data_IF_070820238162
#
_entry.id   IF_070820238162
#
_cell.length_a   1.000
_cell.length_b   1.000
_cell.length_c   1.000
_cell.angle_alpha   90.00
_cell.angle_beta   90.00
_cell.angle_gamma   90.00
#
_symmetry.space_group_name_H-M   'P 1'
#
loop_
_entity.id
_entity.type
_entity.pdbx_description
1 polymer ?
#
# COMPACT_ATOMS: atom_id res chain seq x y z
N UNK A 1 4.39 -23.62 5.97
CA UNK A 1 3.73 -23.25 6.84
C UNK A 1 2.71 -22.00 7.00
N UNK A 2 2.10 -21.58 7.55
CA UNK A 2 1.08 -20.45 7.33
C UNK A 2 1.95 -19.48 8.07
N UNK A 3 1.85 -17.84 7.62
CA UNK A 3 3.13 -17.16 8.28
C UNK A 3 2.15 -15.25 8.37
N UNK A 4 2.41 -14.94 9.15
CA UNK A 4 1.97 -13.64 9.53
C UNK A 4 2.76 -12.45 9.52
N UNK A 5 3.05 -10.97 8.85
CA UNK A 5 3.91 -10.09 10.09
C UNK A 5 2.90 -8.16 9.30
N UNK A 6 3.22 -7.90 10.49
CA UNK A 6 2.64 -6.43 10.42
C UNK A 6 3.65 -5.69 10.29
N UNK A 7 3.72 -4.66 9.68
CA UNK A 7 4.40 -3.37 9.17
C UNK A 7 3.79 -2.37 9.25
N UNK A 8 4.95 -1.03 9.47
CA UNK A 8 4.42 0.10 9.98
C UNK A 8 5.20 1.39 8.79
N UNK A 9 5.16 2.29 8.16
CA UNK A 9 5.80 3.71 7.97
C UNK A 9 4.95 4.51 7.46
N UNK A 10 5.07 5.47 9.05
CA UNK A 10 4.77 6.45 9.63
C UNK A 10 6.07 7.81 9.61
N UNK A 11 5.50 9.01 8.99
CA UNK A 11 5.00 9.03 7.79
C UNK A 11 5.46 8.68 6.87
N UNK A 12 4.97 8.24 5.63
CA UNK A 12 5.65 7.81 4.30
C UNK A 12 6.54 8.63 4.23
N UNK A 13 7.48 8.46 2.97
CA UNK A 13 8.12 9.40 2.54
C UNK A 13 8.03 9.88 1.18
N UNK A 14 6.54 11.06 0.84
CA UNK A 14 6.32 11.34 -0.18
C UNK A 14 7.24 12.77 -0.24
N UNK A 15 7.05 12.96 -1.39
CA UNK A 15 7.98 14.09 -2.60
C UNK A 15 7.42 15.32 -2.90
N UNK A 16 6.38 15.45 -3.03
CA UNK A 16 5.68 16.27 -3.62
C UNK A 16 5.12 17.77 -2.49
N UNK A 17 5.41 17.33 -0.64
CA UNK A 17 5.00 17.66 -0.51
C UNK A 17 3.48 18.46 -0.16
N UNK A 18 3.15 18.90 1.05
CA UNK A 18 2.06 19.50 1.50
C UNK A 18 0.90 20.87 0.21
N UNK A 19 2.07 21.42 -0.06
CA UNK A 19 1.83 22.25 -1.15
C UNK A 19 2.59 23.11 -2.26
N UNK A 20 2.28 23.22 -3.30
CA UNK A 20 1.03 23.83 -3.50
C UNK A 20 -0.15 22.47 -3.97
N UNK A 21 -1.23 22.86 -3.70
CA UNK A 21 -2.01 21.66 -3.97
C UNK A 21 -2.41 21.51 -5.48
N UNK A 22 -2.61 20.47 -5.99
CA UNK A 22 -2.77 20.77 -7.38
C UNK A 22 -4.27 21.34 -7.89
N UNK A 23 -4.97 21.65 -7.53
CA UNK A 23 -5.81 22.79 -7.69
C UNK A 23 -5.34 23.85 -8.04
N UNK A 24 -4.26 24.37 -7.29
CA UNK A 24 -3.95 25.89 -7.14
C UNK A 24 -2.65 26.08 -8.40
N UNK A 25 -1.95 24.95 -8.79
CA UNK A 25 -0.80 24.96 -9.72
C UNK A 25 -1.35 23.88 -10.96
N UNK A 26 -1.65 24.06 -12.16
CA UNK A 26 -1.62 22.79 -13.44
C UNK A 26 -0.31 22.40 -13.56
N UNK A 27 0.94 23.41 -13.22
CA UNK A 27 2.26 22.97 -14.11
C UNK A 27 2.54 21.74 -12.70
N UNK A 28 2.19 22.35 -11.35
CA UNK A 28 2.87 21.11 -10.31
C UNK A 28 2.19 20.24 -10.31
N UNK A 29 0.64 20.15 -10.71
CA UNK A 29 0.11 18.90 -11.63
C UNK A 29 0.66 18.41 -12.32
N UNK A 30 1.19 18.59 -13.38
CA UNK A 30 1.00 18.17 -14.36
C UNK A 30 3.11 17.19 -14.50
N UNK A 31 3.33 17.98 -13.58
CA UNK A 31 5.07 17.53 -12.95
C UNK A 31 4.46 16.51 -12.51
N UNK A 32 3.80 16.20 -11.42
CA UNK A 32 3.56 15.45 -10.58
C UNK A 32 2.99 13.81 -10.82
N UNK A 33 2.10 14.37 -12.58
CA UNK A 33 1.46 12.86 -12.70
C UNK A 33 2.70 12.41 -13.76
N UNK A 34 3.56 13.41 -14.47
CA UNK A 34 4.78 12.90 -15.69
C UNK A 34 5.52 12.07 -14.73
N UNK A 35 6.29 11.84 -13.71
CA UNK A 35 7.08 11.30 -12.85
C UNK A 35 6.81 9.85 -12.68
N UNK A 36 7.59 9.13 -13.33
CA UNK A 36 7.23 7.81 -13.04
C UNK A 36 8.38 7.19 -11.72
N UNK A 37 7.49 5.97 -11.69
CA UNK A 37 8.22 5.20 -10.22
C UNK A 37 9.03 4.14 -11.04
N UNK A 38 10.17 3.82 -11.50
CA UNK A 38 11.11 3.15 -12.50
C UNK A 38 11.53 1.91 -11.51
N UNK A 39 11.30 1.37 -10.43
CA UNK A 39 12.10 0.67 -9.49
C UNK A 39 11.29 -0.02 -8.67
N UNK A 40 10.11 0.97 -8.11
CA UNK A 40 9.57 0.10 -6.55
C UNK A 40 10.50 1.21 -5.65
N UNK A 41 11.28 1.79 -5.78
CA UNK A 41 12.08 2.53 -4.52
C UNK A 41 10.83 3.32 -4.17
N UNK A 42 11.36 2.97 -2.43
CA UNK A 42 10.67 3.93 -1.75
C UNK A 42 8.99 3.41 -1.84
N UNK A 43 8.45 2.89 -2.54
CA UNK A 43 7.10 1.99 -2.17
C UNK A 43 6.88 1.43 -0.72
N UNK A 44 6.24 1.34 -0.36
CA UNK A 44 5.68 0.83 1.00
C UNK A 44 5.85 -0.78 1.01
N UNK A 45 6.58 -1.08 1.30
CA UNK A 45 6.48 -2.57 1.98
C UNK A 45 5.78 -2.86 2.33
N UNK A 46 4.85 -4.26 1.71
CA UNK A 46 3.88 -4.98 2.81
C UNK A 46 4.30 -6.10 3.14
N UNK A 47 5.12 -7.01 2.23
CA UNK A 47 5.80 -8.49 2.79
C UNK A 47 7.29 -8.36 1.56
N UNK A 48 8.24 -8.78 2.42
CA UNK A 48 9.35 -9.28 1.83
C UNK A 48 9.96 -10.06 2.38
N UNK A 49 9.91 -11.49 1.59
CA UNK A 49 10.06 -12.75 2.40
C UNK A 49 11.48 -13.82 1.50
N UNK A 50 12.40 -15.11 1.41
CA UNK A 50 12.95 -15.41 1.01
C UNK A 50 12.79 -16.78 1.28
N UNK A 51 12.40 -18.01 0.19
CA UNK A 51 11.96 -18.83 -0.17
C UNK A 51 11.42 -19.37 -0.92
N UNK A 52 10.38 -20.81 -1.03
CA UNK A 52 9.63 -21.38 -1.71
C UNK A 52 8.08 -21.12 -0.84
N UNK A 53 7.10 -20.68 -1.46
CA UNK A 53 5.58 -20.08 -0.78
C UNK A 53 4.53 -19.82 -1.76
N UNK A 54 3.88 -19.50 -1.16
CA UNK A 54 2.84 -18.42 -2.21
C UNK A 54 1.80 -17.53 -0.94
N UNK A 55 2.31 -16.17 -1.89
CA UNK A 55 1.46 -14.92 -0.88
C UNK A 55 0.34 -15.37 -1.31
N UNK A 56 -0.88 -14.67 0.09
CA UNK A 56 -2.63 -14.89 0.41
C UNK A 56 -3.52 -13.75 0.35
N UNK A 57 -2.43 -12.40 0.68
CA UNK A 57 -3.01 -11.28 0.46
C UNK A 57 -2.98 -10.37 2.01
N UNK A 58 -3.74 -9.42 1.73
CA UNK A 58 -2.77 -8.36 3.03
C UNK A 58 -4.10 -7.60 3.51
N UNK A 59 -4.46 -7.27 4.56
CA UNK A 59 -5.10 -5.32 4.93
C UNK A 59 -4.45 -4.50 5.19
N UNK A 60 -4.44 -2.99 4.70
CA UNK A 60 -3.73 -2.05 4.42
C UNK A 60 -4.82 -0.65 5.00
N UNK A 61 -3.89 -0.61 6.34
CA UNK A 61 -4.47 0.49 7.03
C UNK A 61 -3.57 1.73 6.45
N UNK A 62 -4.32 3.09 5.51
CA UNK A 62 -3.85 4.15 5.22
C UNK A 62 -4.93 5.68 6.49
N UNK A 63 -3.84 6.22 7.37
CA UNK A 63 -4.08 7.57 8.08
C UNK A 63 -3.90 8.40 7.11
N UNK A 64 -4.92 9.29 6.35
CA UNK A 64 -4.64 10.44 5.60
C UNK A 64 -4.78 11.96 6.96
N UNK A 65 -3.78 11.79 7.58
CA UNK A 65 -3.61 12.76 9.26
C UNK A 65 -3.44 14.41 8.54
N UNK A 66 -3.33 14.99 6.97
CA UNK A 66 -2.75 16.03 6.85
C UNK A 66 -3.23 16.11 4.90
N UNK A 67 -3.83 17.29 5.03
CA UNK A 67 -3.87 18.11 3.58
C UNK A 67 -2.88 17.81 2.86
N UNK A 68 -2.89 16.90 1.81
CA UNK A 68 -2.15 17.20 0.77
C UNK A 68 -1.85 17.35 -0.72
N UNK A 69 -0.86 17.37 -1.36
CA UNK A 69 -0.83 18.09 -2.87
C UNK A 69 -2.37 17.47 -3.41
N UNK A 70 -2.66 16.44 -3.53
CA UNK A 70 -3.73 15.22 -4.08
C UNK A 70 -4.40 14.71 -2.88
N UNK A 71 -5.99 14.87 -2.47
CA UNK A 71 -6.52 14.26 -1.51
C UNK A 71 -6.57 12.76 -1.88
N UNK A 72 -7.01 12.73 -2.43
CA UNK A 72 -6.93 11.23 -3.05
C UNK A 72 -5.54 10.22 -2.98
N UNK A 73 -5.61 8.96 -2.03
CA UNK A 73 -4.68 8.20 -1.52
C UNK A 73 -4.22 7.15 -2.71
N UNK A 74 -5.25 6.99 -3.13
CA UNK A 74 -4.98 5.38 -3.75
C UNK A 74 -4.66 5.62 -5.28
N UNK A 75 -4.08 6.38 -5.93
CA UNK A 75 -3.39 6.16 -6.87
C UNK A 75 -2.44 5.69 -7.06
N UNK A 76 -1.73 5.16 -5.47
CA UNK A 76 -0.59 4.19 -5.80
C UNK A 76 -0.62 2.68 -6.26
N UNK A 77 0.45 2.60 -7.23
CA UNK A 77 0.18 0.86 -7.67
C UNK A 77 0.90 0.08 -7.33
N UNK A 78 0.15 -1.22 -7.27
CA UNK A 78 0.81 -2.58 -6.51
C UNK A 78 2.35 -2.80 -7.34
N UNK A 79 3.16 -3.05 -7.04
CA UNK A 79 4.12 -3.76 -7.72
C UNK A 79 4.72 -4.63 -6.34
N UNK A 80 4.82 -6.13 -7.49
CA UNK A 80 5.24 -7.49 -6.70
C UNK A 80 6.02 -7.65 -7.64
N UNK A 81 7.29 -7.72 -6.86
CA UNK A 81 8.60 -8.40 -7.54
C UNK A 81 8.78 -10.17 -6.92
N UNK A 82 9.07 -10.96 -7.82
CA UNK A 82 9.05 -11.91 -7.51
C UNK A 82 10.47 -13.01 -8.23
N UNK A 83 10.84 -13.77 -7.50
CA UNK A 83 12.79 -14.21 -7.65
C UNK A 83 13.47 -13.27 -8.37
N UNK A 84 13.34 -12.54 -7.72
CA UNK A 84 14.58 -11.32 -8.03
C UNK A 84 14.58 -10.42 -9.23
N UNK A 85 12.87 -10.37 -9.76
CA UNK A 85 12.94 -10.26 -10.62
C UNK A 85 13.49 -8.19 -10.73
N UNK A 86 14.02 -7.88 -12.19
CA UNK A 86 14.80 -6.57 -11.76
C UNK A 86 13.08 -5.59 -12.16
N UNK A 87 11.85 -5.56 -12.62
CA UNK A 87 11.01 -5.40 -12.78
C UNK A 87 9.57 -5.63 -12.10
N UNK A 88 8.54 -5.30 -11.22
CA UNK A 88 7.49 -5.73 -11.04
C UNK A 88 6.97 -7.24 -11.97
N UNK A 89 6.80 -8.33 -11.53
CA UNK A 89 5.81 -9.20 -12.28
C UNK A 89 4.61 -8.95 -12.44
N UNK A 90 4.21 -8.25 -11.81
CA UNK A 90 2.72 -8.38 -11.41
C UNK A 90 2.45 -6.41 -11.13
N UNK A 91 1.88 -5.72 -11.89
CA UNK A 91 2.32 -4.21 -11.81
C UNK A 91 0.85 -3.69 -11.87
N UNK A 92 0.14 -2.89 -11.00
CA UNK A 92 -1.17 -2.28 -11.00
C UNK A 92 -1.06 -1.63 -11.67
N UNK A 93 -2.77 -0.50 -11.52
CA UNK A 93 -3.19 0.73 -12.19
C UNK A 93 -3.51 1.62 -10.71
N UNK A 94 -3.85 0.77 -9.35
CA UNK A 94 -4.32 1.74 -8.25
C UNK A 94 -4.50 1.30 -7.02
N UNK A 95 -4.50 1.88 -6.01
CA UNK A 95 -4.52 1.06 -4.81
C UNK A 95 -5.82 0.13 -4.66
N UNK A 96 -6.77 1.19 -4.81
CA UNK A 96 -8.59 0.68 -5.38
C UNK A 96 -8.78 -0.24 -5.86
N UNK A 97 -8.18 -0.44 -7.23
CA UNK A 97 -8.22 -1.40 -8.49
C UNK A 97 -7.08 -2.70 -7.76
N UNK A 98 -5.90 -2.72 -6.96
CA UNK A 98 -5.96 -3.77 -6.27
C UNK A 98 -6.88 -4.58 -5.17
N UNK A 99 -7.42 -3.55 -4.51
CA UNK A 99 -8.42 -3.99 -3.67
C UNK A 99 -9.61 -4.37 -4.26
N UNK A 100 -10.02 -4.50 -5.48
CA UNK A 100 -11.17 -4.36 -6.47
C UNK A 100 -12.25 -3.99 -6.62
N UNK A 101 -11.53 -2.58 -6.18
CA UNK A 101 -12.84 -1.39 -6.03
C UNK A 101 -12.31 -0.46 -7.44
N UNK A 102 -13.14 0.63 -7.46
CA UNK A 102 -12.72 1.83 -8.48
C UNK A 102 -13.33 2.75 -8.14
N UNK A 103 -12.70 3.70 -9.22
CA UNK A 103 -13.09 5.58 -8.88
C UNK A 103 -12.79 6.33 -7.48
N UNK A 104 -11.99 5.84 -6.84
CA UNK A 104 -12.16 6.41 -5.46
C UNK A 104 -12.87 6.30 -4.47
N UNK A 105 -13.17 5.25 -3.92
CA UNK A 105 -14.62 4.67 -3.73
C UNK A 105 -14.59 5.30 -2.11
N UNK A 106 -15.54 6.18 -1.27
CA UNK A 106 -16.01 6.84 -0.22
C UNK A 106 -17.03 5.57 0.32
N UNK A 107 -17.38 4.10 0.01
CA UNK A 107 -18.02 3.36 -0.05
C UNK A 107 -17.81 2.21 1.32
N UNK A 108 -18.29 2.26 2.57
CA UNK A 108 -17.89 0.57 2.68
C UNK A 108 -18.27 -0.26 2.45
N UNK A 109 -17.53 -1.34 2.40
CA UNK A 109 -18.39 -2.90 1.85
C UNK A 109 -17.35 -4.09 2.06
N UNK A 110 -17.91 -5.27 2.32
CA UNK A 110 -17.53 -6.33 3.04
C UNK A 110 -17.87 -7.32 1.71
N UNK A 111 -16.84 -8.25 1.34
CA UNK A 111 -17.16 -9.47 0.84
C UNK A 111 -15.99 -10.34 1.44
N UNK A 112 -15.96 -11.90 0.82
CA UNK A 112 -14.97 -12.72 1.83
C UNK A 112 -13.87 -12.66 1.26
N UNK A 113 -13.23 -11.95 0.17
CA UNK A 113 -12.00 -11.84 -0.07
C UNK A 113 -11.50 -10.66 -0.69
N UNK A 114 -12.20 -9.58 -0.66
CA UNK A 114 -11.88 -7.67 -0.41
C UNK A 114 -13.20 -6.77 0.42
N UNK A 115 -12.43 -5.45 0.19
CA UNK A 115 -13.17 -4.72 0.74
C UNK A 115 -13.03 -3.66 1.77
N UNK A 116 -13.73 -2.45 1.84
CA UNK A 116 -13.29 -1.61 2.23
C UNK A 116 -14.10 -1.39 3.41
N UNK A 117 -13.49 -1.86 4.78
CA UNK A 117 -14.43 -1.93 6.37
C UNK A 117 -14.19 -0.68 7.12
N UNK A 118 -13.48 0.62 6.74
CA UNK A 118 -13.66 1.46 7.45
C UNK A 118 -12.81 2.38 6.73
N UNK A 119 -14.17 4.03 6.41
CA UNK A 119 -13.71 4.97 5.94
C UNK A 119 -14.09 6.02 6.74
N UNK A 120 -13.42 7.31 7.18
CA UNK A 120 -13.74 7.88 8.22
C UNK A 120 -13.88 9.60 7.46
N UNK A 121 -13.55 9.57 6.25
CA UNK A 121 -13.39 11.00 5.07
C UNK A 121 -14.92 11.68 5.43
N UNK A 122 -15.16 13.25 5.18
CA UNK A 122 -16.13 13.61 5.39
C UNK A 122 -15.99 14.62 4.14
N UNK A 123 -17.61 15.25 3.84
CA UNK A 123 -17.61 15.72 2.50
C UNK A 123 -16.61 17.06 2.39
N UNK A 124 -16.47 17.37 3.36
CA UNK A 124 -14.99 18.88 2.96
C UNK A 124 -13.12 17.63 2.99
N UNK A 125 -13.16 16.83 3.19
CA UNK A 125 -12.23 15.96 3.51
C UNK A 125 -12.77 14.56 3.05
N UNK A 126 -12.70 13.97 1.32
CA UNK A 126 -13.88 12.70 1.33
C UNK A 126 -12.29 11.30 1.88
N UNK A 127 -11.23 11.83 1.75
CA UNK A 127 -10.10 10.53 1.95
C UNK A 127 -9.15 10.78 3.37
N UNK A 128 -9.57 11.99 3.74
CA UNK A 128 -9.05 12.23 4.99
C UNK A 128 -9.16 11.29 6.61
N UNK A 129 -8.17 11.28 7.11
CA UNK A 129 -8.39 10.09 8.31
C UNK A 129 -8.17 8.27 7.41
N UNK A 130 -8.95 7.84 8.48
CA UNK A 130 -8.68 6.29 8.92
C UNK A 130 -8.79 5.61 7.32
N UNK A 131 -8.61 4.81 6.82
CA UNK A 131 -9.06 4.22 6.00
C UNK A 131 -8.53 2.46 5.94
N UNK A 132 -9.43 1.84 5.78
CA UNK A 132 -8.97 0.12 5.67
C UNK A 132 -9.54 -1.08 4.60
N UNK A 133 -8.76 -0.99 4.15
CA UNK A 133 -9.04 -1.78 2.79
C UNK A 133 -7.89 -3.27 2.95
N UNK A 134 -8.84 -4.19 2.38
CA UNK A 134 -8.68 -5.97 2.47
C UNK A 134 -8.64 -6.82 0.96
N UNK A 135 -7.55 -7.25 0.84
CA UNK A 135 -7.68 -8.32 -0.45
C UNK A 135 -6.69 -9.58 0.28
N UNK A 136 -7.72 -10.16 -0.01
CA UNK A 136 -7.30 -12.15 0.28
C UNK A 136 -7.09 -12.59 -0.91
N UNK A 137 -6.08 -13.59 -1.80
CA UNK A 137 -5.58 -14.20 -2.80
C UNK A 137 -6.07 -15.75 -2.36
N UNK A 138 -7.03 -16.21 -2.18
CA UNK A 138 -7.54 -17.20 -1.94
C UNK A 138 -7.48 -18.36 -3.40
N UNK A 139 -8.26 -17.84 -4.16
CA UNK A 139 -8.72 -18.73 -4.92
C UNK A 139 -7.57 -18.59 -5.82
N UNK A 140 -6.61 -17.30 -5.98
CA UNK A 140 -5.46 -16.45 -7.05
C UNK A 140 -4.61 -16.13 -6.09
N UNK A 141 -3.25 -17.23 -5.25
CA UNK A 141 -2.50 -17.18 -4.81
C UNK A 141 -1.16 -16.66 -5.97
N UNK A 142 -0.41 -15.78 -5.05
CA UNK A 142 0.64 -15.22 -5.93
C UNK A 142 2.07 -16.21 -5.41
N UNK A 143 2.42 -17.14 -6.34
CA UNK A 143 3.55 -18.29 -5.91
C UNK A 143 4.85 -17.08 -5.97
N UNK A 144 5.89 -18.13 -5.40
CA UNK A 144 7.31 -17.59 -5.53
C UNK A 144 8.07 -19.23 -5.13
N UNK A 145 9.39 -18.79 -5.83
CA UNK A 145 10.46 -20.12 -5.66
C UNK A 145 11.35 -19.38 -4.69
N UNK A 146 11.83 -18.36 -4.55
CA UNK A 146 13.00 -18.02 -4.13
C UNK A 146 12.92 -16.51 -3.23
N UNK A 147 12.04 -15.79 -4.00
CA UNK A 147 11.19 -14.74 -3.22
C UNK A 147 10.65 -13.70 -3.49
N UNK A 148 10.22 -13.24 -2.62
CA UNK A 148 9.15 -12.19 -2.97
C UNK A 148 8.82 -11.28 -2.59
N UNK A 149 8.77 -9.67 -2.77
CA UNK A 149 8.75 -8.44 -2.44
C UNK A 149 7.53 -7.96 -2.97
N UNK A 150 6.59 -7.76 -2.35
CA UNK A 150 5.36 -7.21 -2.13
C UNK A 150 5.22 -5.52 -2.02
N UNK A 151 5.28 -5.09 -2.89
CA UNK A 151 4.90 -3.41 -2.58
C UNK A 151 4.05 -2.59 -3.15
N UNK A 152 3.59 -1.28 -2.59
CA UNK A 152 2.91 -0.67 -2.98
C UNK A 152 2.90 1.25 -2.87
N UNK A 153 3.07 1.69 -4.10
CA UNK A 153 3.18 3.31 -4.11
C UNK A 153 2.41 3.88 -2.62
N UNK A 154 2.91 4.84 -1.76
CA UNK A 154 1.72 5.76 -1.23
C UNK A 154 1.37 7.19 -2.04
N UNK A 155 0.30 6.61 -3.00
CA UNK A 155 -0.10 7.83 -4.54
C UNK A 155 1.18 7.63 -5.27
N UNK A 156 0.26 8.19 -6.44
CA UNK A 156 1.51 7.95 -7.54
C UNK A 156 2.80 8.38 -7.48
N UNK A 157 3.63 7.53 -8.38
CA UNK A 157 5.10 7.22 -7.90
C UNK A 157 5.78 7.91 -6.44
N UNK A 158 4.93 7.52 -4.89
CA UNK A 158 5.43 7.60 -4.03
C UNK A 158 5.20 9.29 -3.43
N UNK A 159 4.13 9.84 -4.39
CA UNK A 159 4.08 11.15 -3.98
C UNK A 159 3.49 11.73 -2.48
N UNK A 160 2.75 10.72 -2.25
CA UNK A 160 1.98 11.32 -0.76
C UNK A 160 3.03 10.90 0.82
N UNK A 161 2.88 11.65 1.79
CA UNK A 161 3.16 11.37 2.91
C UNK A 161 1.83 11.42 4.37
N UNK A 162 1.96 10.10 4.21
CA UNK A 162 0.86 9.57 4.54
C UNK A 162 0.96 8.05 6.05
N UNK A 163 0.09 7.89 7.28
CA UNK A 163 0.91 6.80 7.99
C UNK A 163 -0.04 5.40 7.17
N UNK A 164 1.23 4.48 6.91
CA UNK A 164 0.48 3.28 6.27
C UNK A 164 1.11 1.78 7.20
N UNK A 165 0.32 1.46 7.42
CA UNK A 165 0.20 0.12 8.36
C UNK A 165 -0.38 -1.20 7.54
N UNK A 166 0.54 -2.08 7.34
CA UNK A 166 -0.48 -3.70 6.96
C UNK A 166 -0.12 -4.48 7.60
N UNK A 167 -0.70 -6.14 7.27
CA UNK A 167 -0.43 -7.41 7.28
C UNK A 167 -0.51 -7.85 6.31
N UNK A 168 0.52 -8.69 6.02
CA UNK A 168 0.89 -9.87 5.26
C UNK A 168 0.19 -11.24 5.71
N UNK A 169 0.23 -11.96 5.11
CA UNK A 169 -0.23 -13.06 4.51
C UNK A 169 0.08 -14.08 4.16
N UNK A 170 0.42 -15.04 3.89
CA UNK A 170 1.16 -16.20 2.86
C UNK A 170 1.40 -17.09 3.88
N UNK A 171 1.82 -18.53 2.69
CA UNK A 171 2.39 -19.62 3.12
C UNK A 171 4.10 -19.07 2.64
N UNK A 172 5.20 -20.50 2.73
CA UNK A 172 6.56 -20.65 2.90
C UNK A 172 6.63 -22.19 3.56
N UNK A 173 7.78 -22.55 2.80
CA UNK A 173 8.49 -23.31 3.14
C UNK A 173 9.62 -22.86 4.15
N UNK A 174 10.15 -23.86 5.43
CA UNK A 174 11.41 -23.51 5.81
C UNK A 174 12.63 -23.94 5.39
N UNK A 175 13.97 -23.65 5.48
CA UNK A 175 14.15 -22.63 6.50
C UNK A 175 13.93 -21.18 5.38
N UNK A 176 12.97 -20.11 6.22
CA UNK A 176 13.51 -18.95 5.71
C UNK A 176 14.12 -17.47 6.36
N UNK A 177 14.28 -16.53 5.60
CA UNK A 177 15.93 -15.59 6.13
C UNK A 177 14.26 -14.82 7.61
N UNK A 178 15.36 -14.40 8.38
CA UNK A 178 14.61 -13.69 9.90
C UNK A 178 13.53 -12.72 9.23
N UNK A 179 12.50 -12.40 10.15
CA UNK A 179 11.89 -11.44 9.56
C UNK A 179 11.83 -9.90 10.59
N UNK A 180 11.64 -8.88 10.26
CA UNK A 180 11.73 -7.66 10.77
C UNK A 180 11.02 -7.95 12.31
N UNK A 181 11.30 -7.38 13.45
CA UNK A 181 11.27 -7.37 14.64
C UNK A 181 9.93 -6.68 14.68
N UNK A 182 8.28 -6.83 15.23
CA UNK A 182 7.30 -5.88 15.52
C UNK A 182 7.93 -4.67 15.94
N UNK A 183 7.57 -3.63 15.82
CA UNK A 183 7.78 -2.13 16.25
C UNK A 183 7.41 -2.01 17.40
N UNK A 184 8.56 -1.30 18.61
CA UNK A 184 8.35 -1.38 19.88
C UNK A 184 6.45 -0.61 20.33
N UNK A 185 5.71 -0.59 21.20
CA UNK A 185 4.40 -0.42 21.00
C UNK A 185 4.17 0.89 20.94
N UNK A 186 4.61 1.86 21.21
CA UNK A 186 4.85 3.39 21.26
C UNK A 186 4.92 3.63 19.62
N UNK A 187 5.73 3.30 18.99
CA UNK A 187 5.41 3.48 17.57
C UNK A 187 4.44 2.73 16.75
N UNK A 188 3.48 1.69 17.13
CA UNK A 188 2.39 1.56 16.90
C UNK A 188 1.65 1.50 17.68
N UNK A 189 0.83 2.86 18.01
CA UNK A 189 0.05 3.36 18.68
C UNK A 189 -0.56 4.24 17.61
N UNK A 190 -1.94 3.99 17.51
CA UNK A 190 -2.33 5.11 16.47
C UNK A 190 -2.01 7.05 16.37
N UNK A 191 -2.24 7.68 15.32
CA UNK A 191 -2.10 8.82 15.45
C UNK A 191 -3.65 9.28 16.21
N UNK A 192 -3.38 10.59 16.87
CA UNK A 192 -4.40 10.84 18.25
C UNK A 192 -5.12 11.98 16.90
#
# INVERSE_FOLDING_TARGET
>A
RFHTQWRRVNPTPGWVGPTPRFADSVEAMREAWRTPNLTGDNNYVILDAEGRGHYVGCHLDIDCFSRQANDWYGEGDDMIFIDGAPWPGLHGTGTEDYFNTAFCPTQEYSSPYHGLILYQGTADGPWRGKNTIYRYHIEDPIFFEQSIRVTIEHGHANKLTNDYASTAYWYQAEPHKPFPSLLPVEQRLPRL
#
